data_IF_530236200875
#
_entry.id   IF_530236200875
#
_cell.length_a   1.000
_cell.length_b   1.000
_cell.length_c   1.000
_cell.angle_alpha   90.00
_cell.angle_beta   90.00
_cell.angle_gamma   90.00
#
_symmetry.space_group_name_H-M   'P 1'
#
loop_
_entity.id
_entity.type
_entity.pdbx_description
1 polymer ?
#
# COMPACT_ATOMS: atom_id res chain seq x y z
N UNK A 1 -38.34 21.90 -3.65
CA UNK A 1 -36.96 21.02 -3.79
C UNK A 1 -36.33 20.69 -5.67
N UNK A 2 -35.22 21.47 -5.63
CA UNK A 2 -34.90 20.78 -6.73
C UNK A 2 -33.05 20.37 -6.89
N UNK A 3 -33.08 19.51 -7.38
CA UNK A 3 -31.87 18.34 -6.59
C UNK A 3 -30.46 18.81 -7.53
N UNK A 4 -30.06 19.97 -7.13
CA UNK A 4 -28.57 20.22 -8.10
C UNK A 4 -27.70 20.33 -7.11
N UNK A 5 -26.73 19.02 -6.37
CA UNK A 5 -26.07 19.25 -6.21
C UNK A 5 -24.95 18.49 -7.09
N UNK A 6 -24.08 19.30 -7.80
CA UNK A 6 -23.22 19.07 -8.48
C UNK A 6 -22.17 18.09 -8.00
N UNK A 7 -22.40 16.54 -7.85
CA UNK A 7 -20.89 15.86 -7.31
C UNK A 7 -19.73 15.98 -7.94
N UNK A 8 -19.07 17.02 -6.90
CA UNK A 8 -17.95 17.44 -7.35
C UNK A 8 -17.17 15.66 -7.22
N UNK A 9 -17.16 15.10 -8.38
CA UNK A 9 -15.87 14.16 -8.61
C UNK A 9 -14.63 14.24 -8.63
N UNK A 10 -14.20 15.13 -7.90
CA UNK A 10 -12.51 15.51 -7.71
C UNK A 10 -12.22 13.92 -8.24
N UNK A 11 -10.83 14.06 -9.04
CA UNK A 11 -9.94 12.29 -9.70
C UNK A 11 -10.28 11.83 -8.46
N UNK A 12 -10.51 10.76 -8.72
CA UNK A 12 -9.96 9.22 -7.68
C UNK A 12 -8.80 9.17 -7.90
N UNK A 13 -7.92 9.99 -6.87
CA UNK A 13 -6.59 9.46 -6.48
C UNK A 13 -6.98 8.54 -5.57
N UNK A 14 -6.56 7.41 -6.11
CA UNK A 14 -6.65 5.88 -5.60
C UNK A 14 -5.91 5.83 -4.34
N UNK A 15 -5.38 6.85 -3.74
CA UNK A 15 -5.01 6.86 -2.37
C UNK A 15 -6.75 7.29 -1.38
N UNK A 16 -7.08 6.84 -0.92
CA UNK A 16 -8.52 6.93 -0.07
C UNK A 16 -8.00 8.09 1.18
N UNK A 17 -8.42 9.02 1.41
CA UNK A 17 -8.65 9.73 2.07
C UNK A 17 -8.64 8.95 3.65
N UNK A 18 -7.58 10.04 4.39
CA UNK A 18 -7.68 9.54 5.53
C UNK A 18 -6.99 8.27 6.38
N UNK A 19 -5.99 7.52 5.32
CA UNK A 19 -4.80 6.81 5.95
C UNK A 19 -3.22 7.62 5.94
N UNK A 20 -2.96 7.21 7.28
CA UNK A 20 -1.45 7.53 7.38
C UNK A 20 -0.70 6.74 7.35
N UNK A 21 0.49 6.99 6.97
CA UNK A 21 1.88 5.79 7.12
C UNK A 21 2.60 6.56 7.76
N UNK A 22 3.25 4.92 9.13
CA UNK A 22 4.00 5.21 9.70
C UNK A 22 5.46 4.81 9.49
N UNK A 23 6.29 5.41 10.04
CA UNK A 23 8.11 4.77 10.00
C UNK A 23 7.61 2.92 10.08
N UNK A 24 8.42 1.80 9.72
CA UNK A 24 8.54 0.83 9.32
C UNK A 24 7.99 -0.03 10.89
N UNK A 25 7.50 -0.98 10.80
CA UNK A 25 7.16 -1.26 12.37
C UNK A 25 6.85 -3.22 12.56
N UNK A 26 8.10 -3.50 12.27
CA UNK A 26 7.92 -5.12 11.78
C UNK A 26 7.52 -6.02 13.37
N UNK A 27 7.23 -4.85 14.53
CA UNK A 27 6.65 -6.14 15.71
C UNK A 27 5.50 -5.56 15.61
N UNK A 28 4.13 -4.65 14.72
CA UNK A 28 3.32 -4.65 14.41
C UNK A 28 2.40 -5.46 13.53
N UNK A 29 3.18 -6.18 12.95
CA UNK A 29 3.22 -6.64 11.44
C UNK A 29 2.67 -6.06 10.17
N UNK A 30 3.18 -4.43 10.64
CA UNK A 30 3.35 -3.62 9.64
C UNK A 30 1.64 -2.73 9.37
N UNK A 31 1.10 -3.88 10.12
CA UNK A 31 -0.36 -3.38 10.27
C UNK A 31 -1.39 -2.92 9.13
N UNK A 32 -1.36 -4.25 9.06
CA UNK A 32 -2.28 -4.35 7.34
C UNK A 32 -4.05 -3.74 7.65
N UNK A 33 -4.04 -2.82 6.62
CA UNK A 33 -5.55 -2.22 6.95
C UNK A 33 -6.50 -2.36 5.64
N UNK A 34 -7.61 -3.45 6.45
CA UNK A 34 -8.29 -4.58 5.51
C UNK A 34 -9.22 -3.76 4.34
N UNK A 35 -9.51 -2.32 4.65
CA UNK A 35 -10.35 -1.36 4.10
C UNK A 35 -9.67 -0.87 2.30
N UNK A 36 -8.20 -1.10 2.57
CA UNK A 36 -7.88 -0.67 1.93
C UNK A 36 -6.50 -1.56 0.83
N UNK A 37 -6.04 -2.54 1.69
CA UNK A 37 -5.84 -3.95 1.28
C UNK A 37 -3.89 -2.97 1.87
N UNK A 38 -3.63 -1.54 2.34
CA UNK A 38 -2.24 -1.35 2.56
C UNK A 38 -1.66 -1.82 4.15
N UNK A 39 -0.36 -1.89 3.96
CA UNK A 39 0.24 -1.85 5.08
C UNK A 39 0.56 -0.79 5.35
N UNK A 40 0.09 -0.24 6.41
CA UNK A 40 0.73 1.80 6.97
C UNK A 40 1.50 1.73 7.62
N UNK A 41 1.69 0.72 7.56
CA UNK A 41 3.93 1.29 8.11
C UNK A 41 4.65 0.48 7.14
N UNK A 42 5.89 1.82 6.53
CA UNK A 42 6.66 1.91 5.89
C UNK A 42 7.39 -0.03 5.89
N UNK A 43 7.07 -0.76 4.46
CA UNK A 43 7.89 -1.96 4.02
C UNK A 43 8.89 -1.27 3.37
N UNK A 44 10.55 -1.59 3.81
CA UNK A 44 11.22 -0.89 3.03
C UNK A 44 12.34 -1.88 2.28
N UNK A 45 11.40 -3.39 1.94
CA UNK A 45 12.12 -4.60 0.96
C UNK A 45 11.41 -5.31 0.03
N UNK A 46 11.19 -5.12 -1.28
CA UNK A 46 10.13 -5.88 -2.04
C UNK A 46 10.20 -7.22 -1.32
N UNK A 47 10.79 -8.24 -0.59
CA UNK A 47 10.87 -9.75 -0.21
C UNK A 47 9.81 -9.44 0.75
N UNK A 48 10.21 -8.01 1.80
CA UNK A 48 9.30 -7.95 3.20
C UNK A 48 7.66 -8.15 2.26
N UNK A 49 7.53 -6.85 1.83
CA UNK A 49 6.55 -7.09 1.20
C UNK A 49 5.53 -8.38 0.48
N UNK A 50 6.34 -8.59 -0.54
CA UNK A 50 6.05 -10.36 -0.53
C UNK A 50 5.85 -11.34 0.29
N UNK A 51 6.42 -11.25 1.00
CA UNK A 51 6.20 -12.56 2.45
C UNK A 51 5.28 -11.89 3.03
N UNK A 52 4.62 -10.85 3.25
CA UNK A 52 3.92 -10.09 4.33
C UNK A 52 2.26 -10.50 2.56
N UNK A 53 2.45 -10.17 2.35
CA UNK A 53 1.60 -10.51 1.08
C UNK A 53 0.78 -11.87 0.80
N UNK A 54 1.62 -12.72 1.25
CA UNK A 54 1.83 -14.30 1.26
C UNK A 54 0.80 -14.82 2.21
N UNK A 55 0.75 -14.35 3.24
CA UNK A 55 0.24 -14.50 4.37
C UNK A 55 -1.46 -14.17 4.41
N UNK A 56 -1.36 -13.18 3.65
CA UNK A 56 -3.15 -12.93 3.21
C UNK A 56 -3.35 -12.86 1.80
N UNK A 57 -2.61 -14.07 1.20
CA UNK A 57 -3.45 -14.98 -0.13
C UNK A 57 -3.03 -13.92 -1.23
N UNK A 58 -2.26 -12.95 -1.24
CA UNK A 58 -1.73 -12.52 -2.69
C UNK A 58 -0.46 -13.57 -2.58
N UNK A 59 -0.28 -13.82 -4.33
CA UNK A 59 0.93 -14.42 -4.75
C UNK A 59 1.99 -13.78 -5.57
N UNK A 60 2.87 -14.25 -5.33
CA UNK A 60 4.25 -13.90 -5.84
C UNK A 60 4.06 -13.36 -8.13
N UNK A 61 3.15 -14.12 -8.11
CA UNK A 61 3.00 -14.35 -9.75
C UNK A 61 2.29 -13.12 -10.29
N UNK A 62 1.44 -11.90 -9.24
CA UNK A 62 1.33 -10.82 -9.74
C UNK A 62 1.58 -9.95 -8.23
N UNK A 63 2.60 -10.02 -8.43
CA UNK A 63 3.73 -8.93 -7.79
C UNK A 63 3.84 -7.93 -8.83
N UNK A 64 3.64 -6.64 -8.21
CA UNK A 64 3.35 -5.62 -9.50
C UNK A 64 4.63 -4.82 -8.86
N UNK A 65 5.48 -4.35 -9.05
CA UNK A 65 6.69 -3.31 -8.40
C UNK A 65 7.67 -3.27 -9.79
N UNK A 66 8.17 -1.62 -10.11
CA UNK A 66 9.66 -2.05 -10.56
C UNK A 66 10.78 -2.66 -9.73
N UNK A 67 10.61 -3.44 -8.62
CA UNK A 67 11.99 -3.60 -8.11
C UNK A 67 11.31 -5.30 -7.99
N UNK A 68 12.56 -6.61 -8.07
CA UNK A 68 12.44 -7.60 -8.25
C UNK A 68 11.58 -8.24 -6.90
N UNK A 69 10.75 -9.48 -6.90
CA UNK A 69 10.16 -9.44 -5.46
C UNK A 69 10.98 -10.12 -4.55
N UNK A 70 12.15 -10.58 -4.83
CA UNK A 70 13.12 -10.71 -3.93
C UNK A 70 14.09 -10.21 -3.35
N UNK A 71 14.55 -9.15 -3.97
CA UNK A 71 15.47 -7.71 -3.47
C UNK A 71 14.80 -7.54 -2.42
N UNK A 72 15.69 -7.22 -1.59
CA UNK A 72 16.24 -7.48 -0.16
C UNK A 72 16.64 -5.85 0.19
N UNK A 73 16.86 -5.11 -1.72
CA UNK A 73 17.68 -3.20 -1.40
C UNK A 73 16.08 -2.30 -0.87
N UNK A 74 16.89 -1.89 0.48
CA UNK A 74 16.08 -0.68 1.27
C UNK A 74 15.25 0.19 0.23
N UNK A 75 14.30 0.76 0.57
CA UNK A 75 13.21 1.42 -0.30
C UNK A 75 12.69 2.47 0.81
N UNK A 76 13.25 3.38 1.62
CA UNK A 76 12.83 4.11 2.61
C UNK A 76 11.21 5.00 2.60
N UNK A 77 10.89 4.77 1.42
CA UNK A 77 9.81 5.82 0.70
C UNK A 77 9.07 4.65 -0.03
N UNK A 78 8.69 3.58 0.23
CA UNK A 78 7.52 2.46 -0.29
C UNK A 78 6.62 1.86 0.58
N UNK A 79 5.41 1.78 0.17
CA UNK A 79 4.23 1.08 0.89
C UNK A 79 4.35 -0.12 -0.19
N UNK A 80 3.73 -1.12 0.73
CA UNK A 80 2.71 -2.47 0.90
C UNK A 80 1.41 -2.27 0.45
N UNK A 81 0.90 -3.30 -0.73
CA UNK A 81 -0.18 -3.40 -0.63
C UNK A 81 -1.28 -4.90 -0.74
N UNK A 82 -1.60 -5.48 -0.67
CA UNK A 82 -2.28 -6.74 -0.83
C UNK A 82 -3.56 -6.50 -1.17
N UNK A 83 -4.04 -6.94 -2.20
CA UNK A 83 -5.75 -6.62 -2.87
C UNK A 83 -5.88 -8.77 -2.82
N UNK A 84 -6.55 -9.50 -1.72
CA UNK A 84 -6.73 -10.62 -1.65
C UNK A 84 -7.52 -11.09 -2.68
N UNK A 85 -8.58 -10.42 -3.04
CA UNK A 85 -9.82 -10.72 -4.49
C UNK A 85 -8.95 -11.27 -5.62
N UNK A 86 -8.33 -9.80 -5.73
CA UNK A 86 -7.33 -10.11 -6.78
C UNK A 86 -5.70 -11.42 -6.76
N UNK A 87 -5.59 -11.78 -5.77
CA UNK A 87 -4.46 -11.89 -5.45
C UNK A 87 -2.85 -11.37 -5.67
N UNK A 88 -3.07 -9.78 -6.03
CA UNK A 88 -1.99 -8.78 -6.40
C UNK A 88 -1.97 -8.55 -4.99
N UNK A 89 -0.25 -8.02 -5.30
CA UNK A 89 0.50 -7.82 -4.49
C UNK A 89 1.30 -6.32 -5.06
N UNK A 90 1.59 -5.52 -4.48
CA UNK A 90 1.81 -3.91 -4.54
C UNK A 90 3.34 -3.53 -3.81
N UNK A 91 4.40 -2.86 -4.57
CA UNK A 91 5.30 -2.27 -3.96
C UNK A 91 5.88 -1.41 -4.82
N UNK A 92 5.32 -0.37 -3.89
CA UNK A 92 5.71 0.90 -5.12
C UNK A 92 6.30 2.15 -4.33
N UNK A 93 6.46 3.95 -4.77
CA UNK A 93 6.88 4.51 -4.03
C UNK A 93 5.84 4.90 -3.13
N UNK A 94 5.22 5.75 -2.10
CA UNK A 94 4.97 6.34 -1.22
C UNK A 94 4.40 8.03 -2.05
N UNK A 95 3.39 8.74 -2.23
CA UNK A 95 3.37 9.44 -2.77
C UNK A 95 3.66 10.49 -2.69
N UNK A 96 4.19 11.61 -3.31
CA UNK A 96 5.35 12.94 -2.63
C UNK A 96 4.64 13.80 -2.07
N UNK A 97 3.42 13.80 -2.40
CA UNK A 97 2.46 14.71 -0.68
C UNK A 97 2.23 13.68 0.02
N UNK A 98 2.39 12.94 1.06
CA UNK A 98 2.42 11.93 1.88
C UNK A 98 4.17 12.53 2.50
N UNK A 99 3.97 13.72 2.89
CA UNK A 99 4.83 14.12 3.32
C UNK A 99 5.86 13.80 4.91
N UNK A 100 4.43 13.38 5.70
CA UNK A 100 4.39 13.11 7.04
C UNK A 100 4.63 11.60 7.44
N UNK A 101 5.87 10.39 7.70
CA UNK A 101 6.04 9.55 7.83
C UNK A 101 5.70 9.63 9.63
N UNK A 102 4.85 9.86 9.77
CA UNK A 102 4.70 9.38 11.90
C UNK A 102 5.79 8.62 12.21
#
# INVERSE_FOLDING_TARGET
>A
MNMYQLVQTAPSDIYVRGVKFSKPCPEENYRYHNATGYFLCVVETAKTCRDLCQQLGCNDRYFMGVIPSKSDKIKRNYRCRCFPEYHVCFYNPLPKRIHDID
#
